data_IF_443940912464
#
_entry.id   IF_443940912464
#
_cell.length_a   1.000
_cell.length_b   1.000
_cell.length_c   1.000
_cell.angle_alpha   90.00
_cell.angle_beta   90.00
_cell.angle_gamma   90.00
#
_symmetry.space_group_name_H-M   'P 1'
#
loop_
_entity.id
_entity.type
_entity.pdbx_description
1 polymer ?
#
# COMPACT_ATOMS: atom_id res chain seq x y z
N UNK A 1 6.62 16.43 19.91
CA UNK A 1 7.13 16.83 18.08
C UNK A 1 6.83 15.41 17.48
N UNK A 2 5.55 15.30 17.02
CA UNK A 2 4.87 14.66 15.94
C UNK A 2 5.68 13.56 15.52
N UNK A 3 4.97 12.69 15.82
CA UNK A 3 4.90 11.16 14.78
C UNK A 3 3.19 10.53 14.51
N UNK A 4 3.04 11.61 13.85
CA UNK A 4 1.19 11.71 12.99
C UNK A 4 1.13 9.56 12.55
N UNK A 5 1.32 8.91 13.02
CA UNK A 5 0.84 7.72 12.71
C UNK A 5 -0.46 7.32 11.82
N UNK A 6 -0.55 7.73 10.84
CA UNK A 6 -1.38 7.60 9.98
C UNK A 6 -2.06 6.67 10.20
N UNK A 7 -3.90 6.84 10.69
CA UNK A 7 -3.96 5.52 11.14
C UNK A 7 -5.07 4.73 9.76
N UNK A 8 -4.19 4.02 9.38
CA UNK A 8 -5.23 3.14 8.16
C UNK A 8 -6.22 2.41 8.56
N UNK A 9 -7.19 2.93 7.70
CA UNK A 9 -8.77 2.16 8.01
C UNK A 9 -8.37 0.60 7.80
N UNK A 10 -8.72 -0.31 9.36
CA UNK A 10 -8.94 -1.96 9.40
C UNK A 10 -9.89 -2.34 9.08
N UNK A 11 -9.48 -2.50 7.62
CA UNK A 11 -10.33 -3.87 6.65
C UNK A 11 -9.24 -4.62 6.00
N UNK A 12 -9.79 -5.90 6.04
CA UNK A 12 -8.65 -7.00 4.98
C UNK A 12 -8.58 -6.60 3.58
N UNK A 13 -7.24 -6.69 3.69
CA UNK A 13 -7.34 -5.87 1.84
C UNK A 13 -7.25 -7.32 0.98
N UNK A 14 -8.10 -6.86 0.03
CA UNK A 14 -8.04 -7.87 -1.33
C UNK A 14 -7.04 -7.39 -2.31
N UNK A 15 -5.91 -8.08 -2.83
CA UNK A 15 -4.91 -7.80 -3.44
C UNK A 15 -4.91 -9.02 -4.67
N UNK A 16 -4.85 -8.45 -6.00
CA UNK A 16 -4.76 -9.33 -7.31
C UNK A 16 -3.39 -9.71 -7.09
N UNK A 17 -2.88 -10.79 -6.97
CA UNK A 17 -1.91 -11.79 -7.68
C UNK A 17 -1.72 -11.03 -9.22
N UNK A 18 -0.16 -11.66 -9.71
CA UNK A 18 -0.19 -11.35 -10.91
C UNK A 18 -0.90 -12.27 -11.81
N UNK A 19 -1.12 -13.02 -11.47
CA UNK A 19 -1.91 -14.25 -12.36
C UNK A 19 -3.76 -14.48 -12.38
N UNK A 20 -4.23 -13.18 -11.59
CA UNK A 20 -5.44 -12.74 -11.53
C UNK A 20 -5.79 -13.37 -10.32
N UNK A 21 -5.38 -14.17 -9.68
CA UNK A 21 -6.46 -14.48 -8.50
C UNK A 21 -5.80 -13.93 -7.19
N UNK A 22 -7.66 -13.30 -6.84
CA UNK A 22 -7.50 -13.09 -5.56
C UNK A 22 -6.95 -13.27 -4.51
N UNK A 23 -6.42 -12.59 -3.62
CA UNK A 23 -5.69 -13.10 -2.32
C UNK A 23 -6.01 -11.58 -1.17
N UNK A 24 -7.04 -12.55 0.07
CA UNK A 24 -6.91 -11.63 1.01
C UNK A 24 -5.59 -11.84 2.07
N UNK A 25 -4.88 -10.60 2.26
CA UNK A 25 -3.96 -10.47 2.87
C UNK A 25 -4.55 -10.28 4.36
N UNK A 26 -4.54 -10.99 5.21
CA UNK A 26 -4.58 -10.92 7.03
C UNK A 26 -4.43 -9.66 7.31
N UNK A 27 -4.87 -8.77 8.08
CA UNK A 27 -4.52 -7.47 8.93
C UNK A 27 -3.46 -7.93 9.86
N UNK A 28 -3.58 -8.53 10.58
CA UNK A 28 -2.03 -9.13 11.45
C UNK A 28 -1.02 -9.21 10.72
N UNK A 29 -0.89 -9.74 9.32
CA UNK A 29 0.09 -9.99 8.67
C UNK A 29 0.82 -8.30 8.09
N UNK A 30 -0.34 -7.58 7.88
CA UNK A 30 -0.12 -6.40 7.47
C UNK A 30 0.51 -5.47 8.35
N UNK A 31 0.20 -5.48 9.19
CA UNK A 31 0.53 -4.46 10.70
C UNK A 31 1.72 -5.00 11.11
N UNK A 32 2.09 -6.23 11.39
CA UNK A 32 3.66 -6.96 11.74
C UNK A 32 4.55 -6.30 10.41
N UNK A 33 4.12 -6.49 9.44
CA UNK A 33 5.34 -5.91 8.34
C UNK A 33 5.21 -4.50 8.40
N UNK A 34 4.15 -3.63 8.72
CA UNK A 34 4.69 -2.34 8.88
C UNK A 34 5.48 -1.72 10.36
N UNK A 35 4.75 -2.88 11.16
CA UNK A 35 6.21 -2.49 12.57
C UNK A 35 7.26 -2.79 11.71
N UNK A 36 7.99 -4.00 11.42
CA UNK A 36 9.55 -4.25 10.79
C UNK A 36 9.68 -3.63 9.73
N UNK A 37 9.30 -2.79 9.14
CA UNK A 37 9.19 -1.94 7.75
C UNK A 37 9.65 -0.42 8.34
N UNK A 38 11.10 -0.12 8.26
CA UNK A 38 11.45 0.86 8.22
C UNK A 38 11.20 2.36 7.63
N UNK A 39 10.16 1.95 6.42
CA UNK A 39 9.67 2.96 5.52
C UNK A 39 7.95 3.34 5.93
N UNK A 40 7.80 4.25 4.53
CA UNK A 40 6.25 4.21 4.28
C UNK A 40 4.90 3.31 3.59
N UNK A 41 4.26 2.62 4.18
CA UNK A 41 3.44 2.14 3.43
C UNK A 41 2.27 2.58 2.71
N UNK A 42 1.90 2.64 1.49
CA UNK A 42 1.00 3.56 1.27
C UNK A 42 -0.29 2.59 0.36
N UNK A 43 -1.31 2.76 0.89
CA UNK A 43 -2.40 2.15 0.42
C UNK A 43 -3.68 2.64 -0.21
N UNK A 44 -4.23 2.15 -1.39
CA UNK A 44 -5.30 2.91 -2.18
C UNK A 44 -6.09 3.29 -1.29
N UNK A 45 -6.47 2.98 0.07
CA UNK A 45 -7.65 3.48 1.31
C UNK A 45 -6.88 4.85 1.46
N UNK A 46 -5.26 4.80 1.44
CA UNK A 46 -5.08 6.38 2.55
C UNK A 46 -4.76 7.01 1.38
N UNK A 47 -5.38 8.41 1.67
CA UNK A 47 -5.40 9.52 0.92
C UNK A 47 -5.07 9.49 -0.75
N UNK A 48 -5.84 9.27 -1.03
CA UNK A 48 -5.93 9.19 -2.99
C UNK A 48 -4.93 9.45 -3.40
N UNK A 49 -4.45 10.90 -2.94
CA UNK A 49 -3.54 11.56 -3.91
C UNK A 49 -1.72 10.67 -3.73
N UNK A 50 -1.48 10.45 -2.30
CA UNK A 50 -0.45 10.31 -2.15
C UNK A 50 -0.06 8.61 -3.66
N UNK A 51 -1.12 8.05 -3.25
CA UNK A 51 -1.16 6.45 -3.79
C UNK A 51 -1.54 6.59 -5.36
N UNK A 52 -2.06 7.85 -5.60
CA UNK A 52 -1.90 7.72 -7.62
C UNK A 52 -0.58 8.80 -7.97
N UNK A 53 -0.05 8.91 -7.25
CA UNK A 53 1.15 9.82 -7.38
C UNK A 53 2.34 8.65 -7.37
N UNK A 54 2.42 8.22 -6.60
CA UNK A 54 3.45 6.93 -6.50
C UNK A 54 3.26 5.58 -7.16
N UNK A 55 2.17 5.47 -7.65
CA UNK A 55 2.08 4.40 -8.85
C UNK A 55 2.33 4.68 -10.07
N UNK A 56 2.49 5.62 -10.60
CA UNK A 56 3.19 6.50 -11.96
C UNK A 56 4.46 6.38 -12.18
N UNK A 57 5.05 5.69 -13.08
CA UNK A 57 5.84 5.09 -13.76
C UNK A 57 6.75 6.02 -14.97
N UNK A 58 7.57 6.33 -15.44
CA UNK A 58 7.67 7.55 -16.13
C UNK A 58 7.45 6.55 -17.81
N UNK A 59 7.33 5.38 -17.89
CA UNK A 59 6.17 4.93 -19.38
C UNK A 59 4.51 5.48 -18.72
N UNK A 60 4.27 6.23 -19.22
CA UNK A 60 2.96 6.23 -19.43
C UNK A 60 1.43 5.72 -19.86
N UNK A 61 2.27 4.86 -20.60
CA UNK A 61 1.26 3.55 -21.14
C UNK A 61 1.62 2.63 -19.74
N UNK A 62 1.42 2.62 -18.70
CA UNK A 62 1.94 1.51 -17.79
C UNK A 62 0.63 2.05 -16.85
N UNK A 63 -0.46 1.36 -16.73
CA UNK A 63 -1.57 1.86 -15.64
C UNK A 63 -1.52 0.53 -15.05
N UNK A 64 -0.94 0.68 -14.12
CA UNK A 64 -0.86 -0.39 -12.84
C UNK A 64 -1.70 -0.09 -11.32
N UNK A 65 -2.87 -0.55 -10.96
CA UNK A 65 -2.86 -1.04 -9.10
C UNK A 65 -2.62 -1.55 -8.30
N UNK A 66 -1.69 -1.36 -7.85
CA UNK A 66 -0.65 -2.49 -6.90
C UNK A 66 -1.95 -2.10 -5.37
N UNK A 67 -1.74 -3.76 -4.81
CA UNK A 67 -2.12 -3.36 -3.42
C UNK A 67 -1.68 -2.65 -2.20
N UNK A 68 -0.01 -2.70 -2.19
CA UNK A 68 0.32 -1.89 -1.49
C UNK A 68 1.89 -1.43 -2.13
N UNK A 69 1.89 -0.14 -1.48
CA UNK A 69 3.68 0.48 -1.97
C UNK A 69 3.95 0.61 -0.84
N UNK A 70 5.42 0.12 -1.17
CA UNK A 70 6.65 0.21 0.23
C UNK A 70 7.52 1.46 -0.56
N UNK A 71 7.82 2.48 0.39
CA UNK A 71 8.74 3.09 -0.11
C UNK A 71 9.75 3.07 1.59
N UNK A 72 11.04 2.72 1.25
CA UNK A 72 12.36 3.40 2.10
C UNK A 72 12.97 4.69 1.26
N UNK A 73 12.75 5.38 2.99
CA UNK A 73 13.62 6.96 2.59
C UNK A 73 15.06 6.38 3.32
#
# INVERSE_FOLDING_TARGET
MIIHKKVIKMTNLQVKKVIGKKFTLNEKVIKTFQEELRGELVQPNDTDAAYEELRKVYNAMIDRHPGLIVRYC
#
